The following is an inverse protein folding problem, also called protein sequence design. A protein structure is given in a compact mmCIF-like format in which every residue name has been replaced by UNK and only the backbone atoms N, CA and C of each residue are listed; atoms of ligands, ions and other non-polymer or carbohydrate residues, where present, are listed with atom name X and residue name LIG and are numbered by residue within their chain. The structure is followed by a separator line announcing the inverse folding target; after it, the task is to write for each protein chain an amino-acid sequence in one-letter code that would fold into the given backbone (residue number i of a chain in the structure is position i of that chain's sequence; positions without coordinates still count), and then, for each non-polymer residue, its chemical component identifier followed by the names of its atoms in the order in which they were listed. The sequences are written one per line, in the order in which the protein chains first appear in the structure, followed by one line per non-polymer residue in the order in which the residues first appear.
data_IF_505544044262
#
_entry.id   IF_505544044262
#
_cell.length_a   1.000
_cell.length_b   1.000
_cell.length_c   1.000
_cell.angle_alpha   90.00
_cell.angle_beta   90.00
_cell.angle_gamma   90.00
#
_symmetry.space_group_name_H-M   'P 1'
#
loop_
_entity.id
_entity.type
_entity.pdbx_description
1 polymer ?
#
# COMPACT_ATOMS: atom_id res chain seq x y z
N UNK A 1 11.15 -33.11 38.70
CA UNK A 1 11.46 -31.93 37.64
C UNK A 1 11.56 -31.68 36.42
N UNK A 2 10.87 -32.31 35.35
CA UNK A 2 10.65 -32.84 33.91
C UNK A 2 9.53 -31.77 33.57
N UNK A 3 8.43 -31.80 34.45
CA UNK A 3 7.47 -31.31 34.12
C UNK A 3 7.33 -29.76 34.31
N UNK A 4 8.30 -29.23 34.36
CA UNK A 4 8.29 -27.27 34.22
C UNK A 4 9.06 -26.91 33.24
N UNK A 5 10.08 -27.69 32.61
CA UNK A 5 10.61 -27.02 31.17
C UNK A 5 10.17 -27.33 30.01
N UNK A 6 9.29 -28.45 29.88
CA UNK A 6 8.51 -28.62 28.60
C UNK A 6 7.38 -27.81 28.39
N UNK A 7 6.88 -26.71 29.73
CA UNK A 7 6.42 -25.49 29.68
C UNK A 7 6.57 -24.51 29.15
N UNK A 8 7.95 -24.24 29.70
CA UNK A 8 8.85 -23.24 29.13
C UNK A 8 8.87 -23.25 27.98
N UNK A 9 9.27 -24.14 27.11
CA UNK A 9 9.44 -24.05 25.78
C UNK A 9 8.20 -24.08 24.91
N UNK A 10 7.33 -24.08 25.46
CA UNK A 10 5.82 -24.24 24.51
C UNK A 10 5.29 -22.42 24.69
N UNK A 11 5.65 -21.74 25.69
CA UNK A 11 5.82 -20.79 25.95
C UNK A 11 6.55 -19.65 24.82
N UNK A 12 7.72 -19.89 25.00
CA UNK A 12 8.88 -19.49 24.11
C UNK A 12 8.59 -19.79 23.06
N UNK A 13 7.81 -20.82 22.34
CA UNK A 13 7.72 -21.14 20.92
C UNK A 13 5.95 -20.28 20.39
N UNK A 14 5.54 -20.05 20.94
CA UNK A 14 3.79 -19.37 20.90
C UNK A 14 4.31 -17.71 20.80
N UNK A 15 5.21 -16.89 21.11
CA UNK A 15 5.44 -15.63 20.84
C UNK A 15 6.18 -15.27 19.26
N UNK A 16 7.15 -16.49 18.95
CA UNK A 16 7.52 -15.95 17.91
C UNK A 16 7.18 -16.66 16.67
N UNK A 17 5.57 -16.25 16.49
CA UNK A 17 4.35 -16.56 15.51
C UNK A 17 3.57 -15.29 15.27
N UNK A 18 3.82 -14.30 16.14
CA UNK A 18 2.76 -13.11 16.32
C UNK A 18 3.59 -11.91 15.56
N UNK A 19 4.63 -11.99 14.74
CA UNK A 19 5.73 -10.93 13.98
C UNK A 19 5.03 -10.62 12.72
N UNK A 20 4.11 -11.64 11.84
CA UNK A 20 4.24 -11.71 10.50
C UNK A 20 3.10 -10.77 10.12
N UNK A 21 2.45 -9.83 10.79
CA UNK A 21 1.52 -9.12 10.31
C UNK A 21 1.97 -7.71 9.92
N UNK A 22 2.95 -7.25 10.29
CA UNK A 22 3.46 -5.74 10.25
C UNK A 22 4.25 -5.37 8.49
N UNK A 23 3.97 -4.50 8.39
CA UNK A 23 4.42 -3.62 6.96
C UNK A 23 5.63 -3.73 7.28
N UNK A 24 7.22 -4.62 6.98
CA UNK A 24 8.07 -4.70 7.11
C UNK A 24 9.06 -3.84 6.58
N UNK A 25 8.83 -3.15 5.55
CA UNK A 25 9.52 -1.89 4.49
C UNK A 25 9.75 -0.60 5.56
N UNK A 26 10.82 0.41 4.77
CA UNK A 26 11.02 1.32 5.36
C UNK A 26 9.94 2.50 5.42
N UNK A 27 10.25 3.32 6.26
CA UNK A 27 8.96 4.78 6.02
C UNK A 27 9.15 5.73 4.83
N UNK A 28 8.43 5.75 4.11
CA UNK A 28 8.26 6.99 3.27
C UNK A 28 9.76 7.61 4.04
N UNK A 29 9.27 8.73 4.66
CA UNK A 29 10.79 9.53 5.18
C UNK A 29 11.95 9.23 5.38
N UNK A 30 12.07 7.70 5.79
CA UNK A 30 13.80 7.22 5.99
C UNK A 30 14.17 6.92 4.05
N UNK A 31 13.41 6.16 3.45
CA UNK A 31 13.49 5.75 2.04
C UNK A 31 13.53 6.78 0.84
N UNK A 32 12.74 7.88 0.84
CA UNK A 32 12.49 8.77 -0.13
C UNK A 32 13.86 9.78 -0.50
N UNK A 33 14.83 9.31 0.11
CA UNK A 33 16.33 9.74 0.02
C UNK A 33 17.16 9.12 -0.78
N UNK A 34 16.88 7.72 -1.05
CA UNK A 34 17.59 6.46 -1.79
C UNK A 34 16.70 6.27 -2.73
N UNK A 35 15.22 6.56 -2.64
CA UNK A 35 14.44 6.03 -4.10
C UNK A 35 15.13 6.47 -5.20
N UNK A 36 15.27 5.31 -6.43
CA UNK A 36 15.23 5.97 -7.54
C UNK A 36 14.57 6.91 -8.06
N UNK A 37 15.09 8.32 -8.53
CA UNK A 37 14.48 8.89 -9.86
C UNK A 37 13.69 8.10 -11.01
N UNK A 38 12.36 8.58 -11.49
CA UNK A 38 11.84 8.32 -12.79
C UNK A 38 12.66 8.04 -13.56
N UNK A 39 12.63 7.16 -14.95
CA UNK A 39 13.22 7.46 -16.01
C UNK A 39 12.76 9.00 -16.29
N UNK A 40 14.14 9.38 -17.15
CA UNK A 40 14.11 11.11 -17.89
C UNK A 40 12.65 11.18 -18.56
N UNK A 41 11.56 11.70 -18.90
CA UNK A 41 10.09 11.71 -19.32
C UNK A 41 9.00 10.83 -18.59
N UNK A 42 9.54 10.06 -17.65
CA UNK A 42 8.46 9.41 -17.39
C UNK A 42 7.89 10.09 -15.82
N UNK A 43 6.93 9.63 -15.78
CA UNK A 43 5.82 10.32 -14.12
C UNK A 43 5.88 9.06 -13.25
N UNK A 44 5.65 9.71 -12.15
CA UNK A 44 5.77 8.69 -10.78
C UNK A 44 4.21 8.65 -10.22
N UNK A 45 3.90 7.38 -10.19
CA UNK A 45 2.24 7.39 -9.12
C UNK A 45 2.72 6.99 -7.96
N UNK A 46 2.26 7.63 -6.83
CA UNK A 46 2.52 6.60 -5.55
C UNK A 46 0.95 6.30 -5.19
N UNK A 47 0.88 5.18 -4.79
CA UNK A 47 -0.06 4.24 -4.00
C UNK A 47 -0.08 4.21 -2.77
N UNK A 48 -0.77 4.64 -1.77
CA UNK A 48 -0.49 4.57 -0.64
C UNK A 48 -2.30 4.23 0.07
N UNK A 49 -1.74 3.51 1.59
CA UNK A 49 -3.41 3.63 2.49
C UNK A 49 -2.88 4.04 3.55
N UNK A 50 -3.14 4.33 4.28
CA UNK A 50 -2.95 5.25 5.82
C UNK A 50 -3.79 4.34 6.81
N UNK A 51 -5.01 4.03 6.37
CA UNK A 51 -6.15 3.48 7.06
C UNK A 51 -5.75 1.97 7.60
N UNK A 52 -6.01 1.88 9.05
CA UNK A 52 -5.22 0.44 9.82
C UNK A 52 -6.99 -0.32 9.42
N UNK A 53 -8.04 0.77 9.27
CA UNK A 53 -9.62 -0.19 9.92
C UNK A 53 -9.52 -1.05 8.36
N UNK A 54 -10.47 -2.19 8.92
CA UNK A 54 -10.20 -3.23 7.40
C UNK A 54 -8.99 -4.28 7.05
N UNK A 55 -7.76 -4.29 8.36
CA UNK A 55 -7.01 -4.78 7.51
C UNK A 55 -6.68 -5.98 7.11
N UNK A 56 -8.00 -6.37 7.61
CA UNK A 56 -7.67 -8.33 6.71
C UNK A 56 -8.46 -7.63 5.11
N UNK A 57 -8.57 -7.02 5.00
CA UNK A 57 -9.12 -6.67 3.15
C UNK A 57 -8.48 -5.65 2.47
N UNK A 58 -7.16 -6.42 1.58
CA UNK A 58 -6.02 -6.13 0.64
C UNK A 58 -6.06 -6.42 -0.12
N UNK A 59 -7.06 -5.75 -1.33
CA UNK A 59 -7.24 -6.42 -2.23
C UNK A 59 -6.10 -6.05 -3.31
N UNK A 60 -6.19 -6.54 -4.66
CA UNK A 60 -4.64 -6.08 -5.62
C UNK A 60 -5.30 -4.72 -6.19
N UNK A 61 -4.18 -4.01 -6.09
CA UNK A 61 -4.67 -3.15 -7.23
C UNK A 61 -3.83 -2.94 -8.71
N UNK A 62 -4.40 -2.71 -9.53
CA UNK A 62 -4.38 -2.75 -10.68
C UNK A 62 -4.30 -1.67 -11.44
N UNK A 63 -3.46 -1.29 -12.48
CA UNK A 63 -3.15 -0.15 -13.50
C UNK A 63 -3.37 -1.03 -14.75
N UNK A 64 -4.39 -0.32 -15.80
CA UNK A 64 -4.80 -1.06 -16.91
C UNK A 64 -4.76 -2.18 -17.07
N UNK A 65 -5.61 -2.73 -16.10
CA UNK A 65 -5.57 -4.31 -15.54
C UNK A 65 -4.54 -5.03 -15.39
N UNK A 66 -3.21 -4.50 -15.00
CA UNK A 66 -2.25 -5.37 -14.90
C UNK A 66 -1.83 -5.28 -12.68
N UNK A 67 -1.74 -6.08 -12.31
CA UNK A 67 -1.54 -5.90 -10.98
C UNK A 67 -0.50 -5.70 -10.47
N UNK A 68 0.02 -4.23 -9.81
CA UNK A 68 0.60 -3.50 -9.87
C UNK A 68 1.35 -3.41 -8.17
N UNK A 69 0.49 -3.88 -7.19
CA UNK A 69 0.84 -3.82 -5.59
C UNK A 69 -0.75 -4.98 -4.90
N UNK A 70 -0.59 -3.86 -3.88
CA UNK A 70 -1.97 -4.55 -2.93
C UNK A 70 -2.42 -3.06 -1.93
N UNK A 71 -3.64 -3.38 -1.82
CA UNK A 71 -3.73 -2.41 -0.66
C UNK A 71 -3.70 -2.76 0.87
N UNK A 72 -1.67 -2.45 1.22
CA UNK A 72 -1.90 -3.10 2.23
C UNK A 72 -1.85 -1.60 3.50
N UNK A 73 -2.55 -2.14 4.81
CA UNK A 73 -2.75 -0.83 5.32
C UNK A 73 -1.30 -0.45 6.13
N UNK A 74 -1.24 0.72 6.56
CA UNK A 74 0.32 1.71 6.36
C UNK A 74 1.30 1.33 5.27
N UNK A 75 0.86 0.99 4.08
CA UNK A 75 1.33 0.46 2.96
C UNK A 75 1.67 1.89 2.21
N UNK A 76 2.57 1.38 1.39
CA UNK A 76 3.02 2.29 -0.14
C UNK A 76 3.44 1.35 -0.98
N UNK A 77 3.36 2.00 -2.20
CA UNK A 77 4.59 1.73 -3.59
C UNK A 77 4.42 2.65 -4.48
N UNK A 78 5.39 2.46 -5.36
CA UNK A 78 4.90 2.97 -6.53
C UNK A 78 5.36 2.89 -7.85
N UNK A 79 5.24 3.56 -8.68
CA UNK A 79 5.58 2.88 -10.56
C UNK A 79 5.63 4.17 -11.13
N UNK A 80 6.74 4.04 -11.85
CA UNK A 80 6.76 5.03 -13.16
C UNK A 80 6.78 4.51 -14.39
N UNK A 81 5.72 5.48 -15.03
CA UNK A 81 5.32 4.85 -16.46
C UNK A 81 5.18 5.98 -17.31
N UNK A 82 5.14 6.18 -18.72
CA UNK A 82 5.30 7.05 -19.14
C UNK A 82 4.09 7.88 -19.00
N UNK A 83 3.82 9.28 -20.01
CA UNK A 83 2.58 9.95 -19.79
C UNK A 83 1.71 9.24 -20.74
N UNK A 84 0.64 9.55 -19.90
CA UNK A 84 -0.87 8.92 -20.72
C UNK A 84 -1.72 8.90 -19.89
N UNK A 85 -3.04 8.33 -19.91
CA UNK A 85 -4.32 7.94 -19.14
C UNK A 85 -3.97 6.59 -18.69
N UNK A 86 -4.22 6.65 -17.53
CA UNK A 86 -4.36 4.95 -16.48
C UNK A 86 -5.79 5.18 -16.05
N UNK A 87 -5.90 3.94 -16.08
CA UNK A 87 -7.19 3.24 -14.83
C UNK A 87 -6.61 2.61 -13.70
N UNK A 88 -6.58 2.97 -12.52
CA UNK A 88 -6.60 2.14 -11.23
C UNK A 88 -7.86 1.60 -10.53
N UNK A 89 -7.53 0.38 -10.24
CA UNK A 89 -8.71 -0.40 -10.14
C UNK A 89 -8.18 -0.97 -8.93
N UNK A 90 -9.38 -1.33 -8.49
CA UNK A 90 -9.92 -1.77 -6.58
C UNK A 90 -10.29 -3.15 -6.88
N UNK A 91 -10.42 -3.59 -6.66
CA UNK A 91 -11.49 -5.08 -6.78
C UNK A 91 -12.11 -6.15 -5.26
N UNK A 92 -12.99 -5.60 -4.51
CA UNK A 92 -13.56 -6.61 -3.15
C UNK A 92 -14.60 -7.30 -3.50
N UNK A 93 -15.70 -6.92 -3.57
CA UNK A 93 -17.21 -7.48 -3.86
C UNK A 93 -17.33 -6.45 -4.53
N UNK A 94 -17.01 -5.56 -5.10
CA UNK A 94 -17.37 -4.39 -5.92
C UNK A 94 -16.14 -4.07 -6.88
N UNK A 95 -15.85 -3.98 -7.86
CA UNK A 95 -14.81 -2.85 -8.36
C UNK A 95 -14.66 -1.29 -8.24
N UNK A 96 -13.91 -1.01 -7.85
CA UNK A 96 -13.61 0.37 -7.89
C UNK A 96 -12.87 1.07 -8.76
N UNK A 97 -12.65 2.17 -9.51
CA UNK A 97 -12.29 3.04 -10.29
C UNK A 97 -11.76 4.27 -10.06
N UNK A 98 -10.48 4.34 -10.73
CA UNK A 98 -9.71 5.85 -11.04
C UNK A 98 -9.40 6.08 -11.82
N UNK A 99 -10.00 6.75 -12.83
CA UNK A 99 -8.96 7.33 -14.20
C UNK A 99 -8.18 8.81 -13.65
N UNK A 100 -6.95 9.00 -14.31
CA UNK A 100 -6.00 9.80 -14.13
C UNK A 100 -5.05 9.79 -15.31
N UNK A 101 -4.64 11.14 -15.50
CA UNK A 101 -3.50 11.59 -16.34
C UNK A 101 -2.69 11.62 -15.76
N UNK A 102 -1.27 11.17 -16.40
CA UNK A 102 0.17 11.28 -16.50
C UNK A 102 0.82 12.61 -16.92
N UNK A 103 1.32 13.01 -16.64
CA UNK A 103 2.16 13.87 -17.32
C UNK A 103 3.82 13.68 -17.11
N UNK A 104 4.53 14.44 -17.98
CA UNK A 104 5.66 13.63 -17.97
C UNK A 104 6.59 14.43 -17.03
N UNK A 105 7.50 13.76 -16.49
CA UNK A 105 8.15 14.34 -14.94
C UNK A 105 7.47 14.21 -13.73
N UNK A 106 5.61 13.99 -14.18
CA UNK A 106 4.56 14.33 -12.68
C UNK A 106 5.00 13.50 -12.23
N UNK A 107 4.25 13.72 -10.79
CA UNK A 107 4.25 12.73 -9.50
C UNK A 107 2.78 12.97 -9.05
N UNK A 108 2.07 11.66 -9.33
CA UNK A 108 0.65 11.74 -8.61
C UNK A 108 0.42 11.02 -7.43
N UNK A 109 -0.56 11.37 -6.32
CA UNK A 109 -0.86 10.53 -5.11
C UNK A 109 -2.30 9.52 -5.29
N UNK A 110 -2.44 8.46 -5.24
CA UNK A 110 -3.66 8.00 -4.87
C UNK A 110 -3.83 7.57 -3.66
N UNK A 111 -4.56 7.48 -3.17
CA UNK A 111 -4.84 7.42 -1.61
C UNK A 111 -5.95 6.11 -1.75
N UNK A 112 -5.60 4.67 -0.78
CA UNK A 112 -6.40 3.72 -0.81
C UNK A 112 -7.81 4.16 0.13
N UNK A 113 -8.70 4.58 0.19
CA UNK A 113 -9.44 4.43 1.39
C UNK A 113 -10.24 3.30 1.67
N UNK A 114 -11.18 3.37 2.64
CA UNK A 114 -11.86 1.98 2.96
C UNK A 114 -13.41 2.37 3.58
N UNK A 115 -14.28 2.05 2.57
CA UNK A 115 -16.03 2.46 2.93
C UNK A 115 -16.63 0.95 3.37
N UNK A 116 -17.43 1.16 4.62
CA UNK A 116 -17.96 -0.14 5.10
C UNK A 116 -19.53 -0.61 3.66
N UNK A 117 -19.01 -1.91 3.29
CA UNK A 117 -20.43 -2.18 2.82
C UNK A 117 -21.13 -3.01 3.28
N UNK A 118 -21.89 -3.99 2.91
CA UNK A 118 -22.87 -4.88 4.01
C UNK A 118 -22.14 -6.10 4.56
N UNK A 119 -21.02 -6.71 3.66
CA UNK A 119 -20.45 -7.63 4.23
C UNK A 119 -18.53 -7.62 4.52
N UNK A 120 -17.98 -6.61 3.49
CA UNK A 120 -17.08 -6.61 3.63
C UNK A 120 -16.38 -5.16 3.37
N UNK A 121 -15.66 -4.54 3.59
CA UNK A 121 -15.06 -2.91 3.36
C UNK A 121 -14.69 -3.39 1.85
N UNK A 122 -15.33 -1.78 1.48
CA UNK A 122 -14.60 -1.58 -0.09
C UNK A 122 -13.20 -0.72 -0.30
N UNK A 123 -12.00 -1.37 -0.72
CA UNK A 123 -11.33 0.02 -0.75
C UNK A 123 -11.23 0.37 -2.03
N UNK A 124 -11.49 1.70 -1.96
CA UNK A 124 -11.32 2.51 -3.51
C UNK A 124 -10.46 3.74 -3.70
N UNK A 125 -9.80 3.47 -4.72
CA UNK A 125 -8.75 4.45 -5.59
C UNK A 125 -9.33 6.13 -5.10
N UNK A 126 -8.65 6.77 -4.49
CA UNK A 126 -8.81 8.43 -4.72
C UNK A 126 -7.48 9.70 -4.68
N UNK A 127 -7.74 9.93 -6.03
CA UNK A 127 -6.45 11.28 -6.65
C UNK A 127 -6.65 12.29 -5.43
N UNK A 128 -5.44 12.81 -5.00
CA UNK A 128 -5.35 13.34 -3.39
C UNK A 128 -4.14 14.43 -4.52
N UNK A 129 -4.36 16.05 -4.16
CA UNK A 129 -3.62 17.41 -3.95
C UNK A 129 -1.62 16.48 -3.71
N UNK A 130 -1.09 17.14 -4.39
CA UNK A 130 0.55 16.58 -4.14
C UNK A 130 0.94 16.92 -2.28
N UNK A 131 0.46 17.82 -2.15
CA UNK A 131 0.68 18.20 -0.68
C UNK A 131 -0.12 17.53 0.33
N UNK A 132 -1.16 16.93 0.10
CA UNK A 132 -2.10 16.03 0.87
C UNK A 132 -1.18 14.84 0.85
N UNK A 133 -0.88 14.13 -0.60
CA UNK A 133 -0.30 12.71 -0.95
C UNK A 133 1.00 12.82 0.00
N UNK A 134 1.48 13.89 -0.49
CA UNK A 134 2.92 14.06 0.81
C UNK A 134 3.46 13.75 2.04
N UNK A 135 2.68 14.61 2.42
CA UNK A 135 1.95 14.86 3.79
C UNK A 135 1.79 13.26 4.41
N UNK A 136 0.84 12.76 4.30
CA UNK A 136 -0.35 11.12 4.49
C UNK A 136 1.02 10.45 4.14
N UNK A 137 2.03 10.12 2.93
CA UNK A 137 2.91 8.78 2.97
C UNK A 137 3.61 8.93 3.71
N UNK A 138 4.04 10.37 4.76
CA UNK A 138 5.43 10.16 5.31
C UNK A 138 5.63 8.95 6.54
N UNK A 139 4.66 9.00 7.16
CA UNK A 139 4.68 7.47 7.90
C UNK A 139 4.21 5.86 7.25
N UNK A 140 3.93 5.67 5.64
CA UNK A 140 3.98 4.08 5.39
C UNK A 140 4.80 3.79 5.36
N UNK A 141 4.94 2.68 5.20
CA UNK A 141 6.30 1.73 4.90
C UNK A 141 5.86 0.92 3.69
N UNK A 142 7.19 1.32 2.96
CA UNK A 142 7.23 0.52 1.51
C UNK A 142 6.68 -0.74 1.03
N UNK A 143 5.71 -1.33 0.25
CA UNK A 143 5.39 -2.33 0.53
C UNK A 143 5.56 -2.79 -1.13
N UNK A 144 6.32 -2.00 -2.17
CA UNK A 144 6.64 -2.54 -3.33
C UNK A 144 7.77 -3.86 -3.30
N UNK A 145 7.71 -4.65 -4.79
CA UNK A 145 8.60 -5.45 -5.16
C UNK A 145 10.34 -5.03 -5.61
#
# INVERSE_FOLDING_TARGET
MMRTSARLLFIAGVCLILGACATSGPKYSEAKATASAPVAGDGRIYVYRTALLGMAVQPDVKINGEVVGQATPNGYFYIDRKPGNYEITTSTEVERKLSLTLDKDQTRYVRLDISFGFFVGHVYPELVDNDVGLKELQDCRYTGK
#
